data_IF_273027043484
#
_entry.id   IF_273027043484
#
_cell.length_a   1.000
_cell.length_b   1.000
_cell.length_c   1.000
_cell.angle_alpha   90.00
_cell.angle_beta   90.00
_cell.angle_gamma   90.00
#
_symmetry.space_group_name_H-M   'P 1'
#
loop_
_entity.id
_entity.type
_entity.pdbx_description
1 polymer ?
#
# COMPACT_ATOMS: atom_id res chain seq x y z
N UNK A 1 -11.37 22.41 3.91
CA UNK A 1 -10.12 22.03 2.57
C UNK A 1 -10.51 20.75 2.44
N UNK A 2 -9.85 20.09 1.07
CA UNK A 2 -9.58 18.73 0.69
C UNK A 2 -8.24 18.05 1.72
N UNK A 3 -8.40 16.91 2.27
CA UNK A 3 -7.33 16.55 2.74
C UNK A 3 -5.80 16.16 1.54
N UNK A 4 -4.82 16.85 1.27
CA UNK A 4 -3.60 16.34 0.49
C UNK A 4 -3.04 15.19 0.59
N UNK A 5 -3.05 14.66 -0.32
CA UNK A 5 -1.94 12.83 -0.36
C UNK A 5 -1.39 13.04 -1.44
N UNK A 6 0.24 12.71 -0.64
CA UNK A 6 1.11 12.11 -1.89
C UNK A 6 1.18 10.52 -1.74
N UNK A 7 1.45 9.90 -3.33
CA UNK A 7 1.47 8.08 -3.31
C UNK A 7 2.94 8.05 -3.58
N UNK A 8 3.66 7.58 -2.22
CA UNK A 8 4.61 7.03 -3.04
C UNK A 8 5.04 5.44 -3.52
N UNK A 9 5.30 5.27 -4.34
CA UNK A 9 5.01 3.73 -4.85
C UNK A 9 3.87 4.01 -6.19
N UNK A 10 3.84 4.07 -7.08
CA UNK A 10 2.28 4.24 -7.99
C UNK A 10 2.51 2.76 -8.63
N UNK A 11 2.77 1.78 -8.25
CA UNK A 11 2.89 0.28 -8.43
C UNK A 11 1.11 -0.19 -8.08
N UNK A 12 0.94 -1.14 -8.28
CA UNK A 12 -0.09 -1.76 -8.61
C UNK A 12 -1.15 -1.21 -6.84
N UNK A 13 -0.49 -1.66 -5.90
CA UNK A 13 -1.08 -1.08 -4.84
C UNK A 13 -1.53 0.61 -4.93
N UNK A 14 -0.63 1.47 -4.94
CA UNK A 14 -0.60 2.85 -5.30
C UNK A 14 -1.53 3.41 -6.37
N UNK A 15 -1.49 2.51 -7.37
CA UNK A 15 -2.89 2.62 -8.53
C UNK A 15 -4.46 2.13 -7.76
N UNK A 16 -3.95 1.26 -7.08
CA UNK A 16 -5.62 1.21 -7.28
C UNK A 16 -6.09 1.87 -5.50
N UNK A 17 -5.25 1.97 -4.90
CA UNK A 17 -5.87 3.12 -3.79
C UNK A 17 -6.21 4.28 -4.12
N UNK A 18 -5.48 4.84 -5.73
CA UNK A 18 -5.89 5.80 -6.32
C UNK A 18 -7.12 5.61 -7.34
N UNK A 19 -7.36 4.44 -7.54
CA UNK A 19 -8.64 4.25 -8.18
C UNK A 19 -10.02 4.44 -7.58
N UNK A 20 -9.52 3.40 -6.25
CA UNK A 20 -10.83 3.83 -4.98
C UNK A 20 -11.42 6.00 -5.17
N UNK A 21 -10.33 5.91 -4.62
CA UNK A 21 -10.63 7.32 -4.38
C UNK A 21 -11.40 8.24 -5.62
N UNK A 22 -11.11 7.91 -6.89
CA UNK A 22 -11.80 7.98 -8.19
C UNK A 22 -13.01 7.43 -8.32
N UNK A 23 -13.39 6.25 -7.83
CA UNK A 23 -14.72 4.95 -8.10
C UNK A 23 -15.84 5.60 -7.09
N UNK A 24 -14.96 6.24 -5.44
CA UNK A 24 -15.85 6.73 -4.44
C UNK A 24 -15.91 8.10 -4.38
N UNK A 25 -16.01 8.73 -5.88
CA UNK A 25 -15.85 10.19 -5.71
C UNK A 25 -15.46 11.30 -4.79
N UNK A 26 -13.56 10.49 -4.57
CA UNK A 26 -13.39 11.65 -3.38
C UNK A 26 -12.10 11.93 -3.79
N UNK A 27 -11.91 11.86 -4.73
CA UNK A 27 -10.89 12.64 -5.56
C UNK A 27 -11.78 14.14 -5.57
N UNK A 28 -10.80 14.98 -5.71
CA UNK A 28 -10.60 16.22 -5.30
C UNK A 28 -11.75 16.64 -5.15
N UNK A 29 -12.21 16.11 -4.33
CA UNK A 29 -13.45 16.52 -3.22
C UNK A 29 -13.53 16.64 -1.89
N UNK A 30 -13.03 15.31 -0.96
CA UNK A 30 -12.71 15.22 0.05
C UNK A 30 -10.98 14.66 0.15
N UNK A 31 -9.95 14.28 -0.13
CA UNK A 31 -8.88 13.64 -0.59
C UNK A 31 -8.79 14.73 -1.91
N UNK A 32 -7.31 15.39 -1.79
CA UNK A 32 -6.54 15.71 -2.89
C UNK A 32 -5.20 14.95 -3.20
N UNK A 33 -5.34 14.18 -4.36
CA UNK A 33 -3.77 13.34 -4.77
C UNK A 33 -3.16 14.52 -5.29
N UNK A 34 -1.97 15.10 -4.43
CA UNK A 34 -1.02 16.04 -4.84
C UNK A 34 0.20 15.71 -6.26
N UNK A 35 0.79 14.26 -5.46
CA UNK A 35 1.67 14.09 -6.57
C UNK A 35 1.87 12.41 -6.03
N UNK A 36 2.28 11.68 -7.15
CA UNK A 36 2.76 10.46 -7.18
C UNK A 36 3.84 10.16 -7.67
N UNK A 37 4.68 9.00 -6.99
CA UNK A 37 6.33 8.71 -7.06
C UNK A 37 6.85 7.68 -7.30
N UNK A 38 7.50 7.10 -8.66
CA UNK A 38 8.17 5.97 -8.98
C UNK A 38 9.27 6.39 -9.56
N UNK A 39 9.94 5.34 -10.20
CA UNK A 39 10.57 5.59 -11.31
C UNK A 39 11.45 5.98 -12.19
N UNK A 40 9.83 6.56 -12.58
CA UNK A 40 9.87 7.36 -13.82
C UNK A 40 8.79 8.26 -13.72
N UNK A 41 8.71 9.01 -14.36
CA UNK A 41 8.06 10.82 -14.36
C UNK A 41 7.23 10.90 -15.38
N UNK A 42 7.42 9.66 -16.27
CA UNK A 42 6.26 10.02 -17.63
C UNK A 42 5.12 9.75 -17.49
N UNK A 43 4.27 10.60 -17.56
CA UNK A 43 2.96 10.94 -17.29
C UNK A 43 2.00 10.06 -18.34
N UNK A 44 2.42 10.06 -19.53
CA UNK A 44 1.48 9.29 -20.67
C UNK A 44 1.99 7.73 -20.21
N UNK A 45 2.99 6.86 -19.80
CA UNK A 45 3.26 5.69 -18.96
C UNK A 45 1.95 5.29 -17.73
N UNK A 46 2.04 6.41 -16.83
CA UNK A 46 1.35 6.31 -15.43
C UNK A 46 -0.12 6.56 -16.21
N UNK A 47 -0.32 7.57 -17.15
CA UNK A 47 -1.91 7.05 -17.78
C UNK A 47 -2.15 5.97 -18.58
N UNK A 48 -1.49 5.26 -19.00
CA UNK A 48 -1.48 3.95 -19.73
C UNK A 48 -1.64 2.88 -18.76
N UNK A 49 -0.63 2.56 -17.57
CA UNK A 49 -1.06 1.76 -16.30
C UNK A 49 -2.16 1.73 -15.60
N UNK A 50 -2.73 3.01 -15.65
CA UNK A 50 -4.09 2.97 -14.77
C UNK A 50 -4.99 2.84 -16.02
N UNK A 51 -5.47 3.29 -16.95
CA UNK A 51 -6.15 2.95 -17.90
C UNK A 51 -6.27 1.61 -18.43
N UNK A 52 -5.51 0.46 -17.87
CA UNK A 52 -5.26 -0.97 -18.59
C UNK A 52 -5.41 -1.39 -17.04
N UNK A 53 -5.86 -2.49 -16.66
CA UNK A 53 -5.44 -2.99 -15.36
C UNK A 53 -6.38 -4.69 -15.67
N UNK A 54 -5.44 -5.32 -15.69
CA UNK A 54 -6.01 -7.14 -15.97
C UNK A 54 -6.54 -7.54 -14.89
N UNK A 55 -7.02 -7.37 -13.80
CA UNK A 55 -7.72 -7.72 -13.17
C UNK A 55 -8.99 -6.78 -12.61
N UNK A 56 -8.72 -5.21 -12.30
CA UNK A 56 -9.79 -4.59 -12.43
C UNK A 56 -10.26 -4.60 -13.70
N UNK A 57 -9.92 -4.36 -14.77
CA UNK A 57 -10.16 -3.88 -15.91
C UNK A 57 -9.86 -2.46 -15.94
N UNK A 58 -10.63 -1.75 -17.24
CA UNK A 58 -10.48 -0.35 -17.76
C UNK A 58 -10.75 0.93 -17.05
N UNK A 59 -10.00 1.63 -16.45
CA UNK A 59 -10.55 2.47 -15.75
C UNK A 59 -11.54 3.54 -15.98
N UNK A 60 -12.62 3.93 -15.67
CA UNK A 60 -13.62 4.18 -15.95
C UNK A 60 -13.81 6.15 -16.24
N UNK A 61 -12.43 6.41 -15.53
CA UNK A 61 -12.21 8.42 -15.51
C UNK A 61 -11.79 8.76 -16.91
N UNK A 62 -11.75 10.06 -16.53
CA UNK A 62 -11.04 10.59 -18.26
C UNK A 62 -9.35 11.17 -17.64
N UNK A 63 -8.66 10.74 -18.35
CA UNK A 63 -7.24 10.63 -18.48
C UNK A 63 -6.47 11.47 -19.16
N UNK A 64 -5.88 12.62 -18.92
CA UNK A 64 -4.87 13.19 -19.57
C UNK A 64 -3.78 13.77 -19.27
N UNK A 65 -2.86 14.10 -20.13
CA UNK A 65 -0.98 14.52 -19.48
C UNK A 65 -0.82 15.70 -19.82
N UNK A 66 0.16 16.31 -18.92
CA UNK A 66 0.74 18.36 -19.42
C UNK A 66 1.55 17.97 -18.88
N UNK A 67 2.58 18.93 -19.35
CA UNK A 67 3.75 19.38 -18.74
C UNK A 67 3.39 20.14 -17.67
N UNK A 68 4.20 20.52 -16.72
CA UNK A 68 3.97 21.23 -15.25
C UNK A 68 5.01 22.59 -15.79
N UNK A 69 5.77 23.07 -16.72
CA UNK A 69 5.71 24.31 -17.41
C UNK A 69 6.62 23.76 -18.53
N UNK A 70 6.68 24.75 -19.37
CA UNK A 70 7.18 24.91 -20.97
C UNK A 70 8.90 24.31 -20.78
N UNK A 71 9.69 24.50 -19.81
CA UNK A 71 10.58 23.98 -19.82
C UNK A 71 11.01 22.31 -19.85
N UNK A 72 9.98 21.50 -19.26
CA UNK A 72 10.18 20.04 -19.09
C UNK A 72 10.05 19.82 -19.98
N UNK A 73 10.78 18.31 -20.74
CA UNK A 73 10.77 18.08 -21.66
C UNK A 73 9.44 16.99 -22.19
N UNK A 74 9.19 16.27 -21.06
CA UNK A 74 8.07 15.40 -21.24
C UNK A 74 7.05 15.75 -19.97
N UNK A 75 5.79 15.38 -20.57
CA UNK A 75 4.48 15.54 -19.28
C UNK A 75 4.92 14.77 -18.04
N UNK A 76 4.61 15.32 -16.99
CA UNK A 76 4.65 15.23 -15.95
C UNK A 76 3.34 15.05 -14.92
N UNK A 77 2.82 15.66 -15.33
CA UNK A 77 1.11 15.81 -14.99
C UNK A 77 -0.11 14.97 -15.26
N UNK A 78 0.04 14.22 -15.02
CA UNK A 78 -0.88 13.49 -14.70
C UNK A 78 -2.35 13.98 -14.65
N UNK A 79 -3.40 14.62 -15.01
CA UNK A 79 -5.01 14.67 -15.34
C UNK A 79 -6.22 13.41 -15.53
N UNK A 80 -6.56 13.67 -14.34
CA UNK A 80 -7.56 12.62 -13.76
C UNK A 80 -9.04 13.46 -13.57
N UNK A 81 -9.54 12.74 -14.27
CA UNK A 81 -11.58 13.99 -13.71
C UNK A 81 -11.12 15.29 -14.04
N UNK A 82 -10.14 16.46 -14.99
CA UNK A 82 -9.81 17.33 -14.19
C UNK A 82 -8.93 17.58 -13.13
N UNK A 83 -8.47 16.58 -11.82
CA UNK A 83 -7.86 17.26 -10.94
C UNK A 83 -6.22 16.72 -11.32
N UNK A 84 -5.07 17.56 -11.54
CA UNK A 84 -3.49 17.28 -11.50
C UNK A 84 -2.96 16.65 -10.55
N UNK A 85 -2.46 15.61 -11.15
CA UNK A 85 -1.40 15.32 -10.12
C UNK A 85 -0.06 15.04 -10.55
N UNK A 86 0.95 15.65 -9.93
CA UNK A 86 2.21 15.77 -10.04
C UNK A 86 3.01 14.40 -10.01
N UNK A 87 3.66 14.17 -11.32
CA UNK A 87 4.89 12.72 -11.58
C UNK A 87 6.18 13.36 -10.80
N UNK A 88 6.66 12.47 -9.70
CA UNK A 88 7.91 12.97 -9.52
C UNK A 88 8.41 11.40 -9.22
N UNK A 89 10.14 11.73 -9.89
CA UNK A 89 11.09 10.27 -9.67
C UNK A 89 11.05 10.34 -8.18
N UNK A 90 11.33 9.05 -7.94
CA UNK A 90 11.69 8.08 -6.94
C UNK A 90 12.99 8.39 -6.28
N UNK A 91 13.01 9.00 -4.73
CA UNK A 91 14.61 9.11 -4.49
C UNK A 91 15.01 8.12 -3.64
N UNK A 92 16.45 8.22 -3.03
CA UNK A 92 16.98 6.62 -2.20
C UNK A 92 16.07 6.91 -0.88
N UNK A 93 15.83 8.44 -0.44
CA UNK A 93 15.07 8.48 1.20
C UNK A 93 14.56 9.58 1.14
N UNK A 94 12.99 8.95 1.42
CA UNK A 94 12.33 9.76 2.12
C UNK A 94 12.23 10.83 1.81
N UNK A 95 12.86 11.79 2.58
CA UNK A 95 13.52 12.86 2.65
C UNK A 95 13.74 13.82 2.25
N UNK A 96 14.19 13.54 0.98
CA UNK A 96 14.17 14.38 -0.35
C UNK A 96 13.03 14.75 -1.50
N UNK A 97 12.17 13.99 -0.57
CA UNK A 97 10.70 14.28 -1.44
C UNK A 97 10.13 15.58 -0.98
N UNK A 98 9.59 16.66 -2.08
CA UNK A 98 8.80 17.64 -1.80
C UNK A 98 7.47 17.71 -1.45
N UNK A 99 7.46 16.65 -0.15
CA UNK A 99 6.15 17.13 0.74
C UNK A 99 5.79 18.21 1.43
N UNK A 100 6.59 19.05 1.57
CA UNK A 100 6.49 20.23 2.51
C UNK A 100 6.21 21.08 1.55
N UNK A 101 6.86 21.84 -0.04
CA UNK A 101 6.34 22.56 -0.97
C UNK A 101 4.56 22.19 -1.54
N UNK A 102 4.26 20.83 -2.12
CA UNK A 102 3.32 20.50 -1.77
C UNK A 102 2.42 20.51 -0.91
N UNK A 103 2.69 20.84 0.00
CA UNK A 103 1.64 20.59 1.53
C UNK A 103 0.71 19.75 1.66
N UNK A 104 1.61 18.41 1.81
CA UNK A 104 1.48 17.04 1.71
C UNK A 104 0.82 16.71 3.50
N UNK A 105 -0.28 16.48 3.42
CA UNK A 105 -1.17 15.85 4.60
C UNK A 105 -0.20 14.85 4.99
N UNK A 106 -0.83 13.75 4.44
CA UNK A 106 -0.66 12.17 4.36
C UNK A 106 0.04 11.68 3.32
N UNK A 107 1.06 11.04 3.58
CA UNK A 107 1.46 9.47 2.61
C UNK A 107 1.17 8.45 2.92
N UNK A 108 0.77 7.98 1.96
CA UNK A 108 0.41 6.95 1.23
C UNK A 108 1.88 6.08 0.60
N UNK A 109 2.58 5.05 1.43
CA UNK A 109 4.08 4.47 1.40
C UNK A 109 3.75 3.22 0.87
N UNK A 110 3.72 2.91 -0.69
CA UNK A 110 3.57 1.78 -1.07
C UNK A 110 4.45 0.90 -2.06
N UNK A 111 5.83 1.14 -1.93
CA UNK A 111 7.27 0.79 -2.42
C UNK A 111 7.43 -0.40 -1.89
N UNK A 112 6.99 -0.73 -0.57
CA UNK A 112 7.47 -1.68 0.20
C UNK A 112 8.79 -1.60 0.50
N UNK A 113 9.27 -0.84 0.59
CA UNK A 113 10.54 -0.32 0.72
C UNK A 113 11.14 0.44 1.85
N UNK A 114 10.33 1.42 2.22
CA UNK A 114 10.56 2.23 3.51
C UNK A 114 8.89 1.53 4.58
N UNK A 115 8.80 0.23 4.83
CA UNK A 115 8.59 -0.74 6.18
C UNK A 115 8.53 0.17 7.69
N UNK A 116 9.86 0.16 7.60
CA UNK A 116 10.39 0.16 8.98
C UNK A 116 9.99 2.04 9.53
N UNK A 117 9.80 2.03 10.44
CA UNK A 117 9.52 3.62 11.70
C UNK A 117 10.52 3.89 11.22
N UNK A 118 12.12 4.13 11.11
CA UNK A 118 13.11 4.86 10.98
C UNK A 118 13.25 5.25 9.27
N UNK A 119 12.52 4.40 8.41
CA UNK A 119 12.64 4.94 7.19
C UNK A 119 11.62 5.28 6.77
N UNK A 120 10.40 5.36 6.81
CA UNK A 120 9.29 6.16 7.00
C UNK A 120 9.00 7.10 7.73
N UNK A 121 9.97 7.46 8.37
CA UNK A 121 9.75 8.76 8.92
C UNK A 121 10.63 10.27 7.96
N UNK A 122 11.18 9.61 7.05
CA UNK A 122 12.19 10.12 5.86
C UNK A 122 10.71 11.14 4.96
N UNK A 123 10.04 10.75 5.38
CA UNK A 123 8.35 11.04 4.61
C UNK A 123 7.65 12.34 5.65
N UNK A 124 7.93 12.11 7.13
CA UNK A 124 7.58 13.25 8.18
C UNK A 124 8.62 13.95 7.68
N UNK A 125 9.87 13.61 8.36
CA UNK A 125 10.93 14.95 8.23
C UNK A 125 11.09 15.72 6.82
N UNK A 126 10.53 15.51 5.19
CA UNK A 126 10.38 16.03 4.06
C UNK A 126 8.78 17.01 4.35
N UNK A 127 8.38 16.81 5.52
CA UNK A 127 7.31 17.52 5.59
C UNK A 127 5.26 17.01 5.69
N UNK A 128 5.92 15.77 5.50
CA UNK A 128 4.44 15.14 5.63
C UNK A 128 4.11 15.07 7.23
N UNK A 129 2.48 15.47 7.19
CA UNK A 129 2.00 15.00 8.90
C UNK A 129 1.73 13.77 9.31
N UNK A 130 1.79 12.79 8.31
CA UNK A 130 1.66 11.30 8.67
C UNK A 130 1.49 10.67 7.35
N UNK A 131 1.80 9.16 7.61
CA UNK A 131 2.07 8.27 6.73
C UNK A 131 1.52 7.03 7.18
N UNK A 132 0.98 6.11 5.87
CA UNK A 132 0.13 5.26 5.92
C UNK A 132 1.01 4.19 5.41
N UNK A 133 1.42 3.04 5.88
CA UNK A 133 2.31 1.93 5.28
C UNK A 133 1.22 1.14 4.94
N UNK A 134 0.91 0.57 3.38
CA UNK A 134 0.27 -0.27 2.77
C UNK A 134 0.87 -1.88 3.06
N UNK A 135 1.94 -2.05 3.49
CA UNK A 135 2.81 -2.77 3.88
C UNK A 135 2.55 -3.34 5.81
N UNK A 136 2.88 -4.30 6.43
CA UNK A 136 3.47 -4.98 7.28
C UNK A 136 4.49 -3.44 7.73
N UNK A 137 4.58 -2.98 8.60
CA UNK A 137 5.03 -2.38 9.37
C UNK A 137 6.16 -2.95 10.36
N UNK A 138 7.36 -2.24 10.78
CA UNK A 138 8.60 -2.64 11.42
C UNK A 138 8.78 -1.47 12.47
N UNK A 139 9.31 -2.27 14.05
CA UNK A 139 9.72 -1.04 14.54
C UNK A 139 8.25 -0.38 15.47
N UNK A 140 8.52 0.85 15.54
CA UNK A 140 7.42 1.46 16.18
C UNK A 140 6.33 1.93 15.30
N UNK A 141 5.65 1.47 14.52
CA UNK A 141 4.81 1.66 13.67
C UNK A 141 3.40 0.60 14.51
N UNK A 142 2.04 1.63 14.41
CA UNK A 142 0.86 0.85 15.09
C UNK A 142 0.35 0.32 13.67
N UNK A 143 0.54 -0.66 13.81
CA UNK A 143 -0.74 -1.67 12.66
C UNK A 143 -2.14 -1.94 13.02
N UNK A 144 -2.21 -1.36 12.06
CA UNK A 144 -4.44 -1.05 11.88
C UNK A 144 -5.49 -2.15 11.00
N UNK A 145 -5.93 -2.64 11.52
CA UNK A 145 -6.85 -3.45 10.54
C UNK A 145 -8.63 -3.29 11.07
N UNK A 146 -8.38 -2.34 9.31
CA UNK A 146 -10.21 -1.60 9.46
C UNK A 146 -11.32 -2.55 10.55
N UNK A 147 -12.04 -1.66 11.08
CA UNK A 147 -13.40 -2.91 12.01
C UNK A 147 -12.61 -4.09 12.78
N UNK A 148 -11.46 -3.92 13.27
CA UNK A 148 -10.82 -4.72 14.15
C UNK A 148 -10.37 -3.95 15.10
N UNK A 149 -9.45 -3.09 15.29
CA UNK A 149 -8.35 -2.31 15.99
C UNK A 149 -8.62 -0.71 15.79
N UNK A 150 -9.20 -0.25 14.77
CA UNK A 150 -8.99 0.99 13.89
C UNK A 150 -9.44 1.83 15.34
N UNK A 151 -10.47 1.24 16.32
CA UNK A 151 -10.33 2.40 17.57
C UNK A 151 -9.30 2.86 18.40
N UNK A 152 -8.29 2.11 17.86
CA UNK A 152 -6.74 2.12 19.01
C UNK A 152 -6.31 3.01 18.28
N UNK A 153 -6.52 3.91 17.19
CA UNK A 153 -5.85 5.09 16.70
C UNK A 153 -5.93 6.11 17.61
N UNK A 154 -4.69 6.84 17.36
CA UNK A 154 -5.11 8.44 18.24
C UNK A 154 -4.10 9.41 17.30
N UNK A 155 -5.10 9.85 16.69
CA UNK A 155 -3.88 10.62 15.64
C UNK A 155 -3.30 11.95 16.40
N UNK A 156 -3.01 12.05 17.56
CA UNK A 156 -1.90 12.67 18.18
C UNK A 156 -0.31 12.20 18.80
N UNK A 157 -0.80 10.42 18.67
CA UNK A 157 0.21 10.07 18.81
C UNK A 157 1.23 8.99 18.20
N UNK A 158 0.10 8.69 16.79
CA UNK A 158 0.26 7.56 15.69
C UNK A 158 0.72 8.79 14.23
N UNK A 159 1.81 8.85 14.48
CA UNK A 159 2.04 9.74 12.83
C UNK A 159 2.79 8.93 11.91
N UNK A 160 2.58 7.57 11.92
CA UNK A 160 3.13 6.36 10.99
C UNK A 160 2.19 5.18 11.29
N UNK A 161 1.65 4.90 10.49
CA UNK A 161 0.79 3.62 11.10
C UNK A 161 1.13 2.44 9.38
N UNK A 162 0.69 1.37 9.85
CA UNK A 162 0.67 0.11 8.56
C UNK A 162 -0.66 0.02 8.61
N UNK A 163 -1.39 -0.75 7.17
CA UNK A 163 -2.41 -1.32 7.08
C UNK A 163 -2.34 -2.76 6.50
N UNK A 164 -0.90 -3.31 8.07
CA UNK A 164 -0.86 -4.51 7.93
C UNK A 164 -0.31 -5.46 6.62
N UNK A 165 -1.02 -6.75 6.29
CA UNK A 165 -0.54 -7.36 5.14
C UNK A 165 -2.29 -7.09 5.08
N UNK A 166 -2.16 -8.14 3.52
CA UNK A 166 -3.33 -9.10 2.68
C UNK A 166 -3.67 -9.60 3.54
N UNK A 167 -2.94 -10.98 3.97
CA UNK A 167 -3.79 -12.28 4.81
C UNK A 167 -4.23 -11.83 6.21
N UNK A 168 -3.14 -10.52 6.87
CA UNK A 168 -3.70 -9.85 8.52
C UNK A 168 -4.87 -9.49 8.23
N UNK A 169 -4.93 -8.80 7.34
CA UNK A 169 -6.65 -7.81 6.67
C UNK A 169 -7.68 -9.04 6.42
N UNK A 170 -7.40 -10.04 5.82
CA UNK A 170 -8.39 -11.25 5.55
C UNK A 170 -8.52 -12.44 7.06
N UNK A 171 -7.90 -12.45 8.19
CA UNK A 171 -7.76 -13.51 8.70
C UNK A 171 -8.22 -12.69 10.11
N UNK A 172 -8.13 -11.33 10.45
CA UNK A 172 -8.30 -10.64 11.74
C UNK A 172 -9.72 -10.25 11.64
N UNK A 173 -10.45 -9.98 10.76
CA UNK A 173 -12.09 -9.56 10.61
C UNK A 173 -12.48 -10.96 11.14
N UNK A 174 -11.96 -11.66 10.71
CA UNK A 174 -12.75 -13.61 11.21
C UNK A 174 -12.60 -14.29 12.44
N UNK A 175 -11.31 -13.50 12.72
CA UNK A 175 -10.88 -13.86 14.40
C UNK A 175 -11.76 -13.18 15.72
N UNK A 176 -11.92 -12.03 15.40
CA UNK A 176 -12.31 -10.90 15.54
C UNK A 176 -14.04 -11.28 15.61
N UNK A 177 -14.71 -11.65 15.13
CA UNK A 177 -15.82 -12.12 14.79
C UNK A 177 -16.11 -13.31 16.09
N UNK A 178 -15.14 -14.40 15.75
CA UNK A 178 -15.40 -15.60 17.07
C UNK A 178 -14.98 -15.11 18.43
N UNK A 179 -13.96 -14.34 18.28
CA UNK A 179 -13.85 -13.73 19.77
C UNK A 179 -15.13 -13.02 20.55
N UNK A 180 -15.59 -11.77 19.15
CA UNK A 180 -16.61 -10.87 19.71
C UNK A 180 -17.90 -11.95 20.20
N UNK A 181 -18.09 -12.49 19.65
CA UNK A 181 -19.58 -14.25 19.73
C UNK A 181 -19.12 -14.87 21.13
N UNK A 182 -18.30 -14.41 21.29
CA UNK A 182 -17.47 -15.45 22.99
C UNK A 182 -17.41 -16.96 22.58
N UNK A 183 -17.10 -17.23 20.98
CA UNK A 183 -16.91 -18.87 20.82
C UNK A 183 -14.99 -19.00 20.93
N UNK A 184 -14.22 -17.95 20.93
CA UNK A 184 -12.99 -17.64 21.28
C UNK A 184 -12.28 -18.54 20.62
N UNK A 185 -10.46 -18.84 20.84
CA UNK A 185 -10.06 -19.66 20.26
C UNK A 185 -8.42 -19.73 20.94
N UNK A 186 -8.93 -21.44 21.22
CA UNK A 186 -7.56 -21.79 21.71
C UNK A 186 -6.48 -22.28 20.95
N UNK A 187 -6.63 -22.80 20.12
CA UNK A 187 -5.80 -23.17 18.84
C UNK A 187 -6.17 -22.78 17.54
N UNK A 188 -5.33 -22.20 16.39
CA UNK A 188 -5.62 -22.59 15.07
C UNK A 188 -4.17 -22.70 14.26
N UNK A 189 -4.90 -23.40 13.08
CA UNK A 189 -4.12 -23.13 11.51
C UNK A 189 -4.50 -22.74 10.23
N UNK A 190 -3.97 -21.89 10.12
CA UNK A 190 -4.17 -20.98 8.81
C UNK A 190 -3.70 -21.36 7.54
N UNK A 191 -4.48 -22.07 6.60
CA UNK A 191 -4.15 -21.97 5.33
C UNK A 191 -4.54 -21.60 4.11
N UNK A 192 -3.79 -20.15 3.65
CA UNK A 192 -3.59 -19.07 2.97
C UNK A 192 -3.52 -19.58 0.93
N UNK A 193 -4.81 -19.67 0.36
CA UNK A 193 -4.54 -19.75 -1.08
C UNK A 193 -4.40 -18.68 -1.99
N UNK A 194 -3.37 -17.84 -2.24
CA UNK A 194 -2.99 -16.80 -2.33
C UNK A 194 -2.56 -16.40 -3.76
N UNK A 195 -3.41 -15.63 -4.21
CA UNK A 195 -2.93 -14.70 -5.65
C UNK A 195 -1.34 -14.55 -5.77
N UNK A 196 -0.68 -15.05 -7.26
CA UNK A 196 0.63 -14.33 -6.87
C UNK A 196 0.67 -13.30 -7.11
N UNK A 197 1.43 -12.57 -6.76
CA UNK A 197 2.62 -11.39 -6.75
C UNK A 197 3.49 -10.65 -7.41
N UNK A 198 3.54 -9.96 -8.04
CA UNK A 198 4.78 -8.66 -8.69
C UNK A 198 6.31 -9.70 -8.14
N UNK A 199 6.15 -10.14 -6.97
CA UNK A 199 7.77 -10.56 -6.29
C UNK A 199 7.65 -12.24 -6.65
N UNK A 200 7.06 -12.87 -7.47
CA UNK A 200 7.03 -14.38 -7.58
C UNK A 200 7.89 -14.45 -9.27
N UNK A 201 7.79 -15.37 -10.35
CA UNK A 201 8.62 -15.43 -11.27
C UNK A 201 7.36 -15.52 -12.11
N UNK A 202 7.39 -14.98 -13.50
CA UNK A 202 6.64 -15.46 -14.67
C UNK A 202 7.00 -16.44 -15.17
N UNK A 203 7.97 -16.54 -15.31
CA UNK A 203 9.03 -17.81 -15.81
C UNK A 203 9.86 -18.28 -14.53
N UNK A 204 10.15 -19.79 -14.96
CA UNK A 204 11.05 -20.32 -13.87
C UNK A 204 12.96 -19.44 -14.19
N UNK A 205 13.30 -19.26 -12.91
CA UNK A 205 14.43 -18.47 -12.92
C UNK A 205 14.75 -18.45 -11.38
N UNK A 206 16.01 -17.79 -10.90
CA UNK A 206 16.79 -17.64 -9.77
C UNK A 206 15.75 -16.85 -8.49
N UNK A 207 16.62 -17.73 -7.46
CA UNK A 207 15.53 -17.23 -6.06
C UNK A 207 17.02 -17.66 -5.13
N UNK A 208 17.36 -16.96 -4.67
CA UNK A 208 18.53 -16.99 -3.76
C UNK A 208 18.13 -17.67 -2.04
N UNK A 209 16.84 -17.31 -1.80
CA UNK A 209 16.17 -17.27 -0.47
C UNK A 209 15.18 -18.66 -0.71
N UNK A 210 14.28 -18.52 -1.53
CA UNK A 210 13.92 -19.70 -1.80
C UNK A 210 13.77 -20.35 -3.21
N UNK A 211 14.12 -21.28 -2.89
CA UNK A 211 14.11 -22.29 -4.26
C UNK A 211 12.62 -22.28 -5.20
N UNK A 212 11.91 -22.29 -4.20
CA UNK A 212 10.44 -22.90 -4.86
C UNK A 212 9.50 -21.34 -5.26
N UNK A 213 9.99 -20.06 -4.69
CA UNK A 213 9.77 -18.91 -5.39
C UNK A 213 10.58 -18.45 -6.37
N UNK A 214 11.48 -19.68 -7.22
CA UNK A 214 12.12 -19.52 -8.09
C UNK A 214 11.23 -20.29 -9.42
N UNK A 215 9.83 -20.90 -9.23
CA UNK A 215 9.05 -21.48 -10.22
C UNK A 215 8.15 -20.50 -10.49
N UNK A 216 7.42 -21.20 -12.15
CA UNK A 216 6.84 -19.89 -12.47
C UNK A 216 5.47 -19.74 -12.17
N UNK A 217 4.77 -18.57 -11.28
CA UNK A 217 4.00 -18.76 -10.55
C UNK A 217 2.52 -18.55 -11.25
N UNK A 218 2.22 -18.64 -12.11
CA UNK A 218 0.52 -18.52 -13.14
C UNK A 218 0.36 -20.50 -13.16
N UNK A 219 1.99 -21.50 -13.10
CA UNK A 219 1.11 -22.57 -13.63
C UNK A 219 1.40 -23.72 -12.15
N UNK A 220 2.43 -22.90 -11.26
CA UNK A 220 2.94 -23.81 -10.10
C UNK A 220 1.85 -23.87 -8.66
N UNK A 221 1.35 -24.12 -8.06
CA UNK A 221 1.09 -24.19 -6.74
C UNK A 221 2.35 -23.93 -5.79
N UNK A 222 2.82 -22.87 -5.00
CA UNK A 222 4.20 -23.07 -4.58
C UNK A 222 3.96 -22.36 -3.29
N UNK A 223 4.35 -23.54 -2.41
CA UNK A 223 4.40 -23.58 -0.71
C UNK A 223 5.09 -22.12 -0.64
N UNK A 224 4.51 -21.47 0.68
CA UNK A 224 5.35 -20.42 1.13
C UNK A 224 5.29 -19.68 2.60
N UNK A 225 6.10 -19.63 3.43
CA UNK A 225 6.10 -18.63 4.14
C UNK A 225 5.49 -17.90 4.55
N UNK A 226 4.37 -17.54 5.54
CA UNK A 226 3.63 -16.27 6.06
C UNK A 226 4.04 -16.14 7.67
N UNK A 227 3.93 -14.70 7.82
CA UNK A 227 3.87 -14.27 9.21
C UNK A 227 2.83 -13.89 9.40
N UNK A 228 1.80 -13.75 8.54
CA UNK A 228 0.28 -13.06 9.01
C UNK A 228 -0.59 -13.91 9.75
N UNK A 229 -0.60 -15.33 10.28
CA UNK A 229 -1.08 -15.77 11.35
C UNK A 229 -0.94 -15.14 12.57
N UNK A 230 0.40 -14.96 12.81
CA UNK A 230 1.42 -14.57 14.30
C UNK A 230 1.14 -12.61 14.18
N UNK A 231 0.61 -12.48 13.02
CA UNK A 231 0.69 -10.97 13.06
C UNK A 231 -0.72 -10.50 13.29
N UNK A 232 -1.84 -11.14 13.40
CA UNK A 232 -3.09 -11.09 14.58
C UNK A 232 -3.02 -11.07 15.27
N UNK A 233 -1.94 -11.42 16.22
CA UNK A 233 -1.72 -11.08 17.77
C UNK A 233 -1.17 -9.77 18.27
N UNK A 234 -1.09 -9.18 17.31
CA UNK A 234 -0.41 -7.73 17.14
C UNK A 234 -2.00 -6.42 16.76
N UNK A 235 -2.70 -6.90 16.89
CA UNK A 235 -4.16 -6.46 16.41
C UNK A 235 -4.85 -7.04 17.70
N UNK A 236 -5.03 -7.99 17.72
CA UNK A 236 -5.74 -9.00 18.72
C UNK A 236 -5.22 -9.81 19.53
N UNK A 237 -4.40 -9.04 20.75
CA UNK A 237 -3.64 -9.61 21.74
C UNK A 237 -3.84 -10.96 22.47
N UNK A 238 -4.68 -11.08 22.60
CA UNK A 238 -5.32 -12.46 23.34
C UNK A 238 -5.31 -13.31 22.19
N UNK A 239 -4.91 -13.56 20.72
CA UNK A 239 -4.46 -14.49 19.82
C UNK A 239 -3.57 -15.13 19.98
N UNK A 240 -2.25 -14.00 20.39
CA UNK A 240 -0.91 -14.25 20.57
C UNK A 240 -0.47 -15.82 21.07
N UNK A 241 0.39 -16.16 19.97
CA UNK A 241 0.83 -17.74 20.35
C UNK A 241 -0.23 -18.72 19.98
N UNK A 242 -1.48 -18.17 19.53
CA UNK A 242 -2.38 -19.54 19.48
C UNK A 242 -2.42 -19.51 17.43
N UNK A 243 -2.21 -18.67 16.93
CA UNK A 243 -2.58 -19.02 15.41
C UNK A 243 -1.02 -18.93 14.62
N UNK A 244 -0.99 -20.17 13.70
CA UNK A 244 0.12 -20.07 13.16
C UNK A 244 -0.41 -20.63 11.42
N UNK A 245 0.28 -20.80 10.44
CA UNK A 245 -0.11 -20.59 9.06
C UNK A 245 0.63 -21.07 8.30
N UNK A 246 0.44 -21.47 7.04
CA UNK A 246 1.47 -21.33 5.62
C UNK A 246 0.11 -21.02 4.70
N UNK A 247 1.16 -20.90 3.02
CA UNK A 247 0.47 -20.00 2.06
C UNK A 247 0.69 -20.72 0.76
N UNK A 248 0.22 -20.98 0.47
CA UNK A 248 0.23 -21.85 -1.22
C UNK A 248 0.21 -20.66 -2.44
#
# INVERSE_FOLDING_TARGET
>A
MAIKVGINGFGRIGRLVFSALVDKGLLGSKIDVVAVVDVTTDAKYFAYQLKYDSVQGKFKGQLATEKSAPSVEADDVLVVNGNKVRCIAATKEPSQLPWKDLGVDYVIESTGLFTASEKAQGHITAGAKKVIISAPGKGDVKTIVLGVNDNEYDGAKHNIISNASCTTNCLAPVVHVLLKEGIGIETGLMTTIHSYTATQKTVDGPSKKDWRGGRAAAINIIPSSTGAAKAVGEVLPSTKGKLTGMSF
#
